data_IF_586959434727
#
_entry.id   IF_586959434727
#
_cell.length_a   1.000
_cell.length_b   1.000
_cell.length_c   1.000
_cell.angle_alpha   90.00
_cell.angle_beta   90.00
_cell.angle_gamma   90.00
#
_symmetry.space_group_name_H-M   'P 1'
#
loop_
_entity.id
_entity.type
_entity.pdbx_description
1 polymer ?
#
# COMPACT_ATOMS: atom_id res chain seq x y z
N UNK A 1 23.02 16.80 16.69
CA UNK A 1 22.56 15.61 16.22
C UNK A 1 21.78 15.87 14.85
N UNK A 2 22.60 15.34 13.46
CA UNK A 2 22.55 15.59 12.22
C UNK A 2 21.22 14.88 11.93
N UNK A 3 20.53 14.17 12.54
CA UNK A 3 19.35 13.21 12.66
C UNK A 3 17.81 13.42 13.00
N UNK A 4 17.61 13.26 12.56
CA UNK A 4 15.52 13.40 12.57
C UNK A 4 14.96 11.76 13.28
N UNK A 5 14.64 12.08 14.11
CA UNK A 5 13.37 11.13 14.26
C UNK A 5 12.00 10.79 12.86
N UNK A 6 11.35 9.73 12.75
CA UNK A 6 10.76 9.72 11.75
C UNK A 6 9.44 10.73 11.81
N UNK A 7 8.86 10.56 12.98
CA UNK A 7 7.71 11.73 13.07
C UNK A 7 7.92 13.19 12.96
N UNK A 8 9.66 13.63 12.98
CA UNK A 8 9.91 14.70 13.05
C UNK A 8 10.41 15.36 11.34
N UNK A 9 10.33 14.47 10.90
CA UNK A 9 10.75 14.81 9.37
C UNK A 9 9.89 15.81 8.90
N UNK A 10 8.33 15.52 8.96
CA UNK A 10 7.81 16.17 8.37
C UNK A 10 7.53 17.64 8.47
N UNK A 11 7.86 18.00 9.75
CA UNK A 11 7.85 18.78 10.86
C UNK A 11 8.99 19.88 10.36
N UNK A 12 10.05 19.25 9.83
CA UNK A 12 11.74 19.85 9.62
C UNK A 12 11.61 19.99 8.04
N UNK A 13 11.02 19.47 7.11
CA UNK A 13 10.74 19.43 5.53
C UNK A 13 9.51 20.64 5.44
N UNK A 14 8.90 20.79 6.22
CA UNK A 14 8.36 22.47 6.08
C UNK A 14 8.94 23.29 6.35
N UNK A 15 10.08 23.61 6.64
CA UNK A 15 10.73 24.68 7.18
C UNK A 15 12.49 23.99 7.56
N UNK A 16 13.06 23.52 6.13
CA UNK A 16 14.24 23.39 6.29
C UNK A 16 15.43 24.80 6.46
N UNK A 17 16.47 24.16 7.58
CA UNK A 17 17.57 24.87 7.79
C UNK A 17 18.03 25.00 6.71
N UNK A 18 18.51 26.85 6.21
CA UNK A 18 19.24 26.84 5.54
C UNK A 18 20.53 26.46 5.36
N UNK A 19 21.30 26.46 6.65
CA UNK A 19 22.48 26.12 7.00
C UNK A 19 23.11 24.77 6.62
N UNK A 20 21.98 24.05 6.26
CA UNK A 20 22.21 22.45 6.19
C UNK A 20 22.48 22.43 4.04
N UNK A 21 23.72 22.18 3.85
CA UNK A 21 23.44 22.25 2.47
C UNK A 21 23.67 20.51 2.09
N UNK A 22 23.66 19.62 2.56
CA UNK A 22 23.57 18.42 2.28
C UNK A 22 22.86 17.47 2.94
N UNK A 23 21.70 17.16 2.09
CA UNK A 23 20.22 16.25 2.86
C UNK A 23 20.63 14.51 2.49
N UNK A 24 20.31 13.77 3.64
CA UNK A 24 20.53 12.14 3.18
C UNK A 24 18.56 11.66 3.49
N UNK A 25 17.78 11.81 2.52
CA UNK A 25 16.91 10.91 2.90
C UNK A 25 16.90 9.45 2.44
N UNK A 26 16.48 8.90 3.47
CA UNK A 26 16.67 7.18 2.53
C UNK A 26 15.45 5.71 3.82
N UNK A 27 15.21 4.99 3.63
CA UNK A 27 15.04 4.13 3.97
C UNK A 27 14.19 3.11 2.73
N UNK A 28 13.45 1.94 3.69
CA UNK A 28 13.18 0.54 2.71
C UNK A 28 11.33 1.17 1.82
N UNK A 29 10.99 2.27 2.04
CA UNK A 29 9.66 2.80 1.54
C UNK A 29 10.51 3.78 0.35
N UNK A 30 10.83 3.57 -0.81
CA UNK A 30 11.34 4.25 -2.05
C UNK A 30 10.36 5.42 -2.29
N UNK A 31 9.10 5.30 -2.28
CA UNK A 31 7.69 5.54 -2.87
C UNK A 31 8.05 7.22 -1.60
N UNK A 32 8.24 6.76 -0.13
CA UNK A 32 8.22 8.25 0.51
C UNK A 32 9.75 8.76 0.22
N UNK A 33 10.80 7.94 0.40
CA UNK A 33 11.81 8.91 -0.46
C UNK A 33 11.46 10.16 -1.28
N UNK A 34 11.28 9.23 -2.28
CA UNK A 34 11.24 10.25 -3.47
C UNK A 34 10.01 11.43 -3.39
N UNK A 35 9.27 11.10 -2.36
CA UNK A 35 8.18 12.21 -2.40
C UNK A 35 8.66 13.15 -1.09
N UNK A 36 9.20 13.14 -0.19
CA UNK A 36 10.12 13.76 0.64
C UNK A 36 11.27 14.13 -0.05
N UNK A 37 11.97 13.69 -0.92
CA UNK A 37 12.78 14.70 -1.74
C UNK A 37 12.38 15.55 -2.36
N UNK A 38 11.19 15.31 -3.09
CA UNK A 38 10.49 16.28 -4.23
C UNK A 38 9.98 17.65 -3.24
N UNK A 39 9.47 17.43 -1.88
CA UNK A 39 8.72 17.92 -0.93
C UNK A 39 10.21 19.31 -0.67
N UNK A 40 11.08 18.51 0.00
CA UNK A 40 12.29 19.45 0.37
C UNK A 40 12.90 19.90 -1.09
N UNK A 41 13.14 19.63 -2.25
CA UNK A 41 13.46 20.33 -3.46
C UNK A 41 12.34 21.81 -3.72
N UNK A 42 10.95 21.34 -3.49
CA UNK A 42 10.33 22.56 -3.81
C UNK A 42 10.32 23.34 -2.62
N UNK A 43 10.62 23.49 -1.28
CA UNK A 43 11.20 23.80 -0.19
C UNK A 43 12.61 24.80 -0.36
N UNK A 44 13.40 24.53 -1.26
CA UNK A 44 14.84 25.28 -1.73
C UNK A 44 14.46 26.19 -2.40
N UNK A 45 13.46 26.22 -3.39
CA UNK A 45 13.22 27.65 -4.23
C UNK A 45 14.45 26.81 -5.70
N UNK A 46 14.23 25.43 -5.81
CA UNK A 46 15.34 25.22 -6.86
C UNK A 46 14.39 24.68 -7.91
N UNK A 47 14.48 24.97 -9.18
CA UNK A 47 13.78 24.47 -9.97
C UNK A 47 14.62 23.00 -10.25
N UNK A 48 13.68 21.94 -10.01
CA UNK A 48 14.50 20.83 -10.43
C UNK A 48 14.54 20.20 -11.71
N UNK A 49 13.93 20.46 -12.40
CA UNK A 49 13.52 20.50 -14.23
C UNK A 49 14.59 21.35 -14.88
N UNK A 50 15.27 22.73 -14.19
CA UNK A 50 15.91 23.39 -14.79
C UNK A 50 17.75 22.98 -15.12
N UNK A 51 18.25 22.64 -16.18
CA UNK A 51 19.85 22.29 -16.30
C UNK A 51 20.66 23.10 -15.87
N UNK A 52 20.51 24.51 -16.06
CA UNK A 52 21.45 25.70 -15.39
C UNK A 52 21.43 25.47 -13.47
N UNK A 53 20.34 25.01 -13.21
CA UNK A 53 20.76 25.53 -12.28
C UNK A 53 20.26 23.84 -11.09
N UNK A 54 20.23 22.53 -11.71
CA UNK A 54 19.95 21.56 -11.25
C UNK A 54 20.57 20.40 -12.31
N UNK A 55 21.06 19.30 -11.39
CA UNK A 55 22.32 18.09 -11.80
C UNK A 55 21.41 16.57 -11.44
N UNK A 56 21.57 16.00 -11.95
CA UNK A 56 20.75 14.71 -10.92
C UNK A 56 22.01 13.62 -11.72
N UNK A 57 23.08 13.28 -10.51
CA UNK A 57 23.27 12.08 -10.73
C UNK A 57 22.80 10.80 -10.48
N UNK A 58 23.71 9.54 -10.35
CA UNK A 58 23.18 8.50 -10.47
C UNK A 58 24.41 8.00 -9.48
N UNK A 59 24.06 7.28 -8.12
CA UNK A 59 25.20 6.39 -7.64
C UNK A 59 26.29 5.87 -7.85
N UNK A 60 25.83 4.88 -8.90
CA UNK A 60 26.52 4.02 -9.63
C UNK A 60 28.15 5.14 -10.41
N UNK A 61 27.25 6.15 -11.17
CA UNK A 61 28.49 7.07 -11.80
C UNK A 61 29.16 7.69 -10.50
N UNK A 62 29.20 7.76 -9.68
CA UNK A 62 29.87 8.61 -8.39
C UNK A 62 30.78 7.52 -8.12
N UNK A 63 30.26 6.28 -7.88
CA UNK A 63 31.05 5.33 -7.72
C UNK A 63 32.79 4.76 -8.56
N UNK A 64 31.85 5.11 -10.35
CA UNK A 64 32.83 4.84 -10.84
C UNK A 64 33.74 6.02 -11.72
N UNK A 65 33.66 7.07 -11.05
CA UNK A 65 34.20 8.34 -11.41
C UNK A 65 34.48 9.24 -9.48
N UNK A 66 35.59 8.80 -8.91
CA UNK A 66 36.10 9.54 -7.84
C UNK A 66 36.23 10.83 -7.83
N UNK A 67 35.22 11.22 -6.74
CA UNK A 67 35.43 13.29 -6.90
C UNK A 67 34.46 14.05 -7.78
N UNK A 68 33.86 13.36 -8.55
CA UNK A 68 32.99 14.04 -9.83
C UNK A 68 31.41 14.55 -8.79
N UNK A 69 31.30 14.16 -7.46
CA UNK A 69 30.01 15.01 -6.44
C UNK A 69 31.00 16.17 -5.94
N UNK A 70 32.05 15.67 -5.98
CA UNK A 70 32.88 16.82 -5.11
C UNK A 70 32.87 17.86 -6.20
N UNK A 71 33.35 17.70 -7.28
CA UNK A 71 33.68 18.71 -8.56
C UNK A 71 31.73 19.35 -8.73
N UNK A 72 30.75 18.57 -9.26
CA UNK A 72 29.70 19.02 -9.12
C UNK A 72 29.69 20.06 -8.39
N UNK A 73 29.69 19.79 -6.42
CA UNK A 73 29.67 20.28 -6.07
C UNK A 73 30.16 21.85 -5.80
N UNK A 74 31.59 22.20 -6.19
CA UNK A 74 32.40 23.11 -6.38
C UNK A 74 31.92 24.05 -7.31
N UNK A 75 31.13 23.68 -8.32
CA UNK A 75 30.95 24.29 -9.98
C UNK A 75 30.20 25.40 -9.41
N UNK A 76 30.82 26.76 -9.57
CA UNK A 76 29.71 27.99 -9.35
C UNK A 76 29.05 27.92 -10.25
N UNK A 77 27.16 27.80 -10.10
CA UNK A 77 26.52 28.32 -10.71
C UNK A 77 25.99 29.43 -11.36
N UNK A 78 26.05 29.76 -13.17
CA UNK A 78 26.02 30.85 -13.65
C UNK A 78 24.87 31.61 -13.76
N UNK A 79 23.40 31.08 -13.25
CA UNK A 79 22.23 32.09 -14.00
C UNK A 79 21.47 31.35 -12.50
N UNK A 80 21.98 30.96 -11.56
CA UNK A 80 21.00 30.73 -10.02
C UNK A 80 22.20 31.20 -8.88
N UNK A 81 21.73 31.34 -7.89
CA UNK A 81 22.12 32.15 -6.86
C UNK A 81 22.77 30.39 -5.75
N UNK A 82 22.36 29.24 -6.24
CA UNK A 82 22.46 28.15 -6.02
C UNK A 82 22.03 26.92 -6.84
N UNK A 83 22.75 26.24 -6.66
CA UNK A 83 22.89 24.79 -7.42
C UNK A 83 22.15 23.39 -6.82
N UNK A 84 21.32 22.86 -7.27
CA UNK A 84 20.83 22.00 -6.82
C UNK A 84 21.73 20.12 -7.62
N UNK A 85 22.70 19.06 -6.41
CA UNK A 85 23.00 18.23 -6.65
C UNK A 85 21.98 17.28 -6.54
N UNK A 86 21.20 16.47 -7.28
CA UNK A 86 20.42 15.82 -6.90
C UNK A 86 20.57 13.70 -6.79
N UNK A 87 21.33 13.25 -5.93
CA UNK A 87 21.99 11.84 -6.58
C UNK A 87 21.13 10.79 -6.21
N UNK A 88 20.67 10.05 -6.66
CA UNK A 88 19.90 8.71 -6.79
C UNK A 88 20.72 7.42 -7.12
N UNK A 89 19.46 6.41 -6.17
CA UNK A 89 20.22 4.96 -6.29
C UNK A 89 20.89 4.98 -5.45
N UNK A 90 21.63 5.48 -4.47
CA UNK A 90 22.56 5.77 -3.49
C UNK A 90 22.27 4.23 -2.26
N UNK A 91 22.97 3.73 -2.03
CA UNK A 91 23.22 2.30 -1.41
C UNK A 91 24.30 2.42 -0.42
N UNK A 92 25.57 1.46 -0.61
CA UNK A 92 26.18 0.90 -0.01
C UNK A 92 27.73 1.71 -1.06
N UNK A 93 27.27 2.20 -1.62
CA UNK A 93 28.60 2.81 -2.54
C UNK A 93 29.62 3.17 -1.70
N UNK A 94 31.35 2.50 -1.70
CA UNK A 94 32.02 3.48 -1.20
C UNK A 94 32.31 5.17 -1.39
N UNK A 95 32.57 4.82 -2.68
CA UNK A 95 32.97 6.41 -3.05
C UNK A 95 32.23 7.67 -2.63
N UNK A 96 30.62 6.85 -2.41
CA UNK A 96 29.53 8.79 -2.81
C UNK A 96 29.88 9.09 -1.04
N UNK A 97 29.88 7.56 -0.26
CA UNK A 97 30.38 8.08 1.27
C UNK A 97 31.83 9.43 2.05
N UNK A 98 32.42 8.52 0.37
CA UNK A 98 33.86 9.22 1.04
C UNK A 98 33.72 10.89 0.30
N UNK A 99 32.88 10.66 -0.63
CA UNK A 99 32.72 12.04 -1.54
C UNK A 99 32.27 13.05 -0.65
N UNK A 100 30.93 12.68 0.15
CA UNK A 100 30.37 13.13 1.26
C UNK A 100 30.82 13.23 2.49
N UNK A 101 31.59 13.03 2.93
CA UNK A 101 32.54 13.05 4.32
C UNK A 101 33.50 14.42 3.77
N UNK A 102 33.59 14.23 2.27
CA UNK A 102 35.23 15.49 2.35
C UNK A 102 33.85 16.73 2.11
N UNK A 103 32.84 16.79 1.11
CA UNK A 103 31.65 17.72 1.24
C UNK A 103 31.03 18.51 2.60
N UNK A 104 31.33 16.91 4.08
CA UNK A 104 30.54 17.49 4.79
C UNK A 104 32.19 18.52 5.54
N UNK A 105 33.49 18.19 5.28
CA UNK A 105 34.05 18.66 5.94
C UNK A 105 34.89 20.22 5.28
N UNK A 106 34.24 20.27 4.40
CA UNK A 106 34.37 21.73 3.38
C UNK A 106 32.53 21.58 2.72
N UNK A 107 32.12 22.40 3.44
CA UNK A 107 30.55 22.44 3.15
C UNK A 107 30.71 23.37 1.98
N UNK A 108 29.82 23.00 0.49
CA UNK A 108 29.56 24.20 -0.54
C UNK A 108 29.02 25.03 -0.06
N UNK A 109 28.91 26.26 -0.58
CA UNK A 109 28.32 27.31 -0.44
C UNK A 109 27.46 28.31 -1.09
N UNK A 110 27.22 27.57 -2.41
CA UNK A 110 26.66 27.80 -3.75
C UNK A 110 25.58 26.42 -4.27
N UNK A 111 25.78 25.38 -3.60
CA UNK A 111 24.97 24.32 -3.77
C UNK A 111 24.47 23.49 -2.47
N UNK A 112 23.36 22.65 -2.89
CA UNK A 112 22.74 21.97 -2.18
C UNK A 112 22.57 20.63 -2.83
N UNK A 113 23.22 19.55 -1.92
CA UNK A 113 23.04 18.03 -2.39
C UNK A 113 22.65 17.45 -1.44
N UNK A 114 21.48 16.96 -2.48
CA UNK A 114 20.28 15.68 -1.95
C UNK A 114 20.53 14.32 -2.00
N UNK A 115 20.37 13.48 -1.26
CA UNK A 115 20.67 11.90 -1.60
C UNK A 115 19.54 11.18 -1.38
N UNK A 116 18.94 10.43 -2.40
CA UNK A 116 17.95 9.97 -2.29
C UNK A 116 18.59 8.19 -2.27
N UNK A 117 18.43 7.44 -0.27
CA UNK A 117 18.86 6.17 -0.53
C UNK A 117 18.27 5.17 -0.29
N UNK A 118 18.34 3.64 -0.67
CA UNK A 118 17.47 2.54 -0.03
C UNK A 118 17.98 2.41 1.43
N UNK A 119 17.43 0.73 1.80
CA UNK A 119 17.20 0.98 3.53
C UNK A 119 18.75 1.11 3.72
N UNK A 120 19.35 1.67 4.37
CA UNK A 120 20.86 1.70 4.78
C UNK A 120 20.72 1.49 6.33
N UNK A 121 21.36 0.56 6.95
CA UNK A 121 21.71 0.17 8.12
C UNK A 121 22.50 0.65 9.06
N UNK A 122 22.37 0.81 10.15
CA UNK A 122 22.81 1.99 11.50
C UNK A 122 24.49 1.08 11.31
N UNK A 123 25.34 2.31 10.95
CA UNK A 123 26.69 2.18 10.60
C UNK A 123 26.78 1.84 9.11
N UNK A 124 26.05 2.08 8.65
CA UNK A 124 26.59 2.51 7.06
C UNK A 124 27.59 3.44 6.73
N UNK A 125 28.28 3.35 5.97
CA UNK A 125 29.60 4.35 6.18
C UNK A 125 28.75 6.42 5.44
N UNK A 126 28.07 6.13 4.46
CA UNK A 126 27.10 6.99 4.31
C UNK A 126 26.35 7.35 4.89
N UNK A 127 25.40 6.25 5.77
CA UNK A 127 24.42 7.30 6.99
C UNK A 127 24.95 8.16 8.20
N UNK A 128 26.20 7.12 8.54
CA UNK A 128 27.01 7.61 9.26
C UNK A 128 27.75 8.86 9.15
N UNK A 129 28.29 9.11 8.06
CA UNK A 129 29.08 10.41 7.70
C UNK A 129 27.86 11.19 8.00
N UNK A 130 26.51 11.36 7.33
CA UNK A 130 25.79 12.37 7.01
C UNK A 130 25.05 12.65 8.70
N UNK A 131 24.94 11.84 9.75
CA UNK A 131 24.57 11.50 10.40
C UNK A 131 25.53 12.24 12.19
N UNK A 132 26.83 11.99 11.34
CA UNK A 132 28.17 12.91 12.27
C UNK A 132 28.24 14.76 11.60
N UNK A 133 27.41 15.15 10.43
CA UNK A 133 28.27 16.06 9.92
C UNK A 133 27.01 17.18 10.73
N UNK A 134 28.36 18.56 10.65
CA UNK A 134 27.21 19.40 10.97
C UNK A 134 26.85 20.30 10.32
N UNK A 135 27.01 20.18 8.56
CA UNK A 135 26.09 20.94 7.85
C UNK A 135 25.53 19.97 7.01
N UNK A 136 24.95 18.76 7.61
CA UNK A 136 24.46 17.75 7.17
C UNK A 136 23.13 17.43 7.77
N UNK A 137 21.86 17.05 7.35
CA UNK A 137 20.83 16.17 7.50
C UNK A 137 20.44 14.77 7.29
N UNK A 138 20.03 13.92 8.25
CA UNK A 138 20.06 12.24 8.06
C UNK A 138 18.19 12.43 7.92
N UNK A 139 17.23 12.78 7.13
CA UNK A 139 16.09 12.25 7.14
C UNK A 139 15.00 10.48 7.15
N UNK A 140 15.21 9.95 8.11
CA UNK A 140 14.88 8.56 8.00
C UNK A 140 13.05 8.24 6.78
N UNK A 141 12.96 7.58 6.36
CA UNK A 141 11.72 6.98 5.57
C UNK A 141 11.37 5.85 6.44
N UNK A 142 10.79 5.04 7.65
CA UNK A 142 10.52 4.69 8.31
C UNK A 142 9.20 4.57 8.40
N UNK A 143 7.98 3.82 7.73
CA UNK A 143 6.66 4.16 7.94
C UNK A 143 6.07 2.91 8.46
N UNK A 144 5.11 3.39 9.85
CA UNK A 144 3.99 2.31 10.37
C UNK A 144 2.65 2.37 9.16
N UNK A 145 3.30 0.94 8.62
CA UNK A 145 2.72 1.04 7.34
C UNK A 145 0.91 1.29 7.29
N UNK A 146 0.26 0.83 8.31
CA UNK A 146 -1.03 1.68 8.31
C UNK A 146 -1.16 2.80 8.77
N UNK A 147 -0.65 4.15 9.63
CA UNK A 147 -0.67 5.00 9.70
C UNK A 147 -0.54 5.79 8.74
N UNK A 148 0.50 5.04 7.63
CA UNK A 148 0.67 6.10 5.90
C UNK A 148 -0.29 6.14 5.17
N UNK A 149 -1.07 5.15 4.98
CA UNK A 149 -1.69 5.22 3.77
C UNK A 149 -3.24 5.94 4.51
N UNK A 150 -3.08 5.93 5.63
CA UNK A 150 -4.41 6.91 6.29
C UNK A 150 -3.68 8.07 5.96
N UNK A 151 -2.82 9.10 6.31
CA UNK A 151 -1.96 9.90 6.23
C UNK A 151 -2.41 10.46 4.83
N UNK A 152 -2.43 9.36 3.91
CA UNK A 152 -2.33 10.16 1.99
C UNK A 152 -3.68 9.99 1.81
N UNK A 153 -4.33 9.28 2.47
CA UNK A 153 -6.17 9.64 2.06
C UNK A 153 -6.45 10.72 2.18
N UNK A 154 -6.20 10.96 3.92
CA UNK A 154 -6.86 12.45 4.37
C UNK A 154 -5.88 13.77 3.87
N UNK A 155 -4.69 13.69 3.34
CA UNK A 155 -4.26 14.85 2.45
C UNK A 155 -4.41 14.77 1.32
N UNK A 156 -4.94 13.64 0.69
CA UNK A 156 -5.75 13.95 -0.42
C UNK A 156 -7.30 14.03 -0.30
N UNK A 157 -7.74 14.10 0.29
CA UNK A 157 -9.21 13.96 -0.03
C UNK A 157 -9.16 15.49 1.09
N UNK A 158 -8.60 15.77 1.86
CA UNK A 158 -8.66 17.23 2.57
C UNK A 158 -8.24 18.21 1.33
N UNK A 159 -7.05 18.12 0.26
CA UNK A 159 -6.90 18.79 -0.65
C UNK A 159 -8.56 19.03 -1.74
N UNK A 160 -8.70 18.18 -1.84
CA UNK A 160 -10.37 17.86 -2.65
C UNK A 160 -11.36 18.46 -2.26
N UNK A 161 -11.43 18.78 -0.61
CA UNK A 161 -12.48 19.11 0.21
C UNK A 161 -13.61 17.63 0.13
N UNK A 162 -13.22 16.17 0.12
CA UNK A 162 -13.98 15.06 0.23
C UNK A 162 -14.10 14.31 1.44
N UNK A 163 -15.06 14.41 1.91
CA UNK A 163 -15.01 13.23 3.18
C UNK A 163 -15.36 11.75 2.91
N UNK A 164 -14.53 10.41 3.42
CA UNK A 164 -14.90 9.40 3.28
C UNK A 164 -15.45 8.37 4.17
N UNK A 165 -16.35 7.80 3.94
CA UNK A 165 -17.35 6.32 5.43
C UNK A 165 -16.33 5.35 5.60
N UNK A 166 -16.22 5.29 6.79
CA UNK A 166 -15.63 4.56 7.30
C UNK A 166 -15.44 3.31 6.50
N UNK A 167 -16.29 2.57 6.06
CA UNK A 167 -16.60 1.13 5.34
C UNK A 167 -16.00 1.51 4.07
N UNK A 168 -16.17 2.78 3.16
CA UNK A 168 -15.22 3.21 2.05
C UNK A 168 -14.08 3.04 2.17
N UNK A 169 -13.47 3.86 3.86
CA UNK A 169 -11.88 3.95 4.05
C UNK A 169 -11.37 2.02 3.96
N UNK A 170 -12.38 1.93 4.48
CA UNK A 170 -11.60 0.18 5.00
C UNK A 170 -11.76 -0.49 3.35
N UNK A 171 -12.48 -0.33 2.60
CA UNK A 171 -12.66 -1.08 1.47
C UNK A 171 -11.39 -0.88 0.56
N UNK A 172 -11.47 1.22 0.37
CA UNK A 172 -10.39 1.50 -0.10
C UNK A 172 -8.84 1.11 0.50
N UNK A 173 -8.61 0.86 1.56
CA UNK A 173 -6.99 0.03 2.18
C UNK A 173 -6.97 -0.95 1.95
N UNK A 174 -7.99 -1.71 1.49
CA UNK A 174 -7.66 -3.48 1.41
C UNK A 174 -7.38 -3.69 -0.41
N UNK A 175 -7.66 -2.14 -1.33
CA UNK A 175 -7.44 -2.16 -2.17
C UNK A 175 -5.96 -1.78 -2.46
N UNK A 176 -5.12 -1.21 -1.54
CA UNK A 176 -4.04 0.22 -1.81
C UNK A 176 -3.07 -1.20 -0.96
N UNK A 177 -1.65 -1.16 -2.17
CA UNK A 177 -0.84 -2.01 -2.37
C UNK A 177 0.75 -1.44 -1.39
N UNK A 178 1.37 -2.47 -0.78
CA UNK A 178 2.60 -1.38 0.00
C UNK A 178 3.61 -0.69 -1.12
N UNK A 179 3.35 -0.43 -2.13
CA UNK A 179 4.27 0.26 -3.22
C UNK A 179 2.85 2.26 -2.63
N UNK A 180 3.95 2.84 -1.84
CA UNK A 180 3.15 4.01 -1.87
C UNK A 180 2.58 5.17 -2.92
N UNK A 181 3.40 5.05 -3.81
CA UNK A 181 3.76 5.64 -5.31
C UNK A 181 2.06 5.25 -5.82
N UNK A 182 2.07 4.04 -6.07
CA UNK A 182 0.52 3.54 -6.67
C UNK A 182 0.04 3.97 -5.67
N UNK A 183 -0.26 3.43 -4.55
CA UNK A 183 -1.21 3.96 -3.51
C UNK A 183 -2.12 5.03 -3.53
N UNK A 184 -0.68 6.66 -3.55
CA UNK A 184 -1.44 7.55 -3.66
C UNK A 184 -1.79 8.04 -5.21
N UNK A 185 -1.48 7.61 -6.50
CA UNK A 185 -2.44 7.69 -7.56
C UNK A 185 -3.13 6.83 -7.52
N UNK A 186 -3.76 5.97 -6.52
CA UNK A 186 -5.09 5.82 -6.96
C UNK A 186 -5.68 6.38 -5.86
N UNK A 187 -5.54 6.81 -5.05
CA UNK A 187 -6.34 7.75 -4.29
C UNK A 187 -6.40 8.98 -4.77
N UNK A 188 -5.52 9.34 -5.76
CA UNK A 188 -5.82 10.83 -6.53
C UNK A 188 -7.12 10.36 -7.68
N UNK A 189 -6.84 9.45 -8.44
CA UNK A 189 -7.73 9.17 -9.36
C UNK A 189 -9.37 8.69 -8.57
N UNK A 190 -9.01 8.31 -7.46
CA UNK A 190 -10.74 7.89 -6.77
C UNK A 190 -10.96 9.60 -6.06
N UNK A 191 -10.17 10.38 -5.86
CA UNK A 191 -10.96 11.90 -5.54
C UNK A 191 -11.22 12.93 -6.58
N UNK A 192 -10.08 12.57 -7.62
CA UNK A 192 -10.71 13.13 -8.95
C UNK A 192 -12.20 12.64 -9.57
N UNK A 193 -12.73 11.31 -9.59
CA UNK A 193 -13.62 10.67 -9.75
C UNK A 193 -14.90 11.13 -8.75
N UNK A 194 -14.52 11.74 -7.90
CA UNK A 194 -15.47 12.15 -6.68
C UNK A 194 -16.05 13.55 -6.83
N UNK A 195 -15.01 14.10 -7.92
CA UNK A 195 -14.74 15.86 -7.15
C UNK A 195 -15.87 15.94 -7.45
N UNK A 196 -16.59 17.14 -6.55
CA UNK A 196 -18.09 17.92 -6.34
C UNK A 196 -18.82 16.46 -6.09
N UNK A 197 -19.03 15.29 -5.02
CA UNK A 197 -19.96 14.70 -4.28
C UNK A 197 -19.88 15.20 -3.25
N UNK A 198 -18.50 15.55 -2.75
CA UNK A 198 -18.67 16.06 -1.16
C UNK A 198 -18.44 14.60 -0.61
N UNK A 199 -18.90 13.49 -0.61
CA UNK A 199 -18.55 12.06 -0.36
C UNK A 199 -18.85 10.92 -1.19
N UNK A 200 -17.26 10.33 -0.67
CA UNK A 200 -16.78 8.92 -1.00
C UNK A 200 -17.40 8.41 -0.69
N UNK A 201 -18.35 7.21 -1.36
CA UNK A 201 -18.96 6.31 -0.86
C UNK A 201 -18.63 4.83 -1.00
N UNK A 202 -18.93 3.92 -0.61
CA UNK A 202 -18.07 2.50 -1.14
C UNK A 202 -18.44 2.05 -2.43
N UNK A 203 -19.36 2.28 -3.13
CA UNK A 203 -19.81 2.03 -4.90
C UNK A 203 -18.54 2.64 -5.75
N UNK A 204 -18.29 4.30 -5.12
CA UNK A 204 -17.20 5.01 -5.70
C UNK A 204 -15.78 3.87 -5.55
N UNK A 205 -15.35 3.70 -4.85
CA UNK A 205 -14.65 2.92 -4.45
C UNK A 205 -14.54 1.88 -5.16
N UNK A 206 -15.85 1.19 -4.75
CA UNK A 206 -15.62 -0.66 -5.93
C UNK A 206 -15.48 0.46 -7.01
N UNK A 207 -15.81 1.07 -8.01
CA UNK A 207 -16.18 1.80 -9.55
C UNK A 207 -14.92 2.06 -9.90
N UNK A 208 -13.54 2.38 -9.03
CA UNK A 208 -12.36 3.15 -9.28
C UNK A 208 -11.37 2.23 -9.32
N UNK A 209 -11.62 1.31 -8.16
CA UNK A 209 -10.13 0.27 -8.13
C UNK A 209 -10.76 -1.14 -9.01
N UNK A 210 -11.66 -0.62 -9.95
CA UNK A 210 -11.22 -1.65 -11.21
C UNK A 210 -12.25 -3.29 -10.73
N UNK A 211 -13.15 -3.28 -9.35
CA UNK A 211 -13.05 -4.58 -8.75
C UNK A 211 -14.47 -4.74 -9.15
N UNK A 212 -15.24 -4.21 -10.27
CA UNK A 212 -16.65 -4.79 -10.60
C UNK A 212 -16.55 -6.55 -10.82
N UNK A 213 -15.54 -6.89 -11.10
CA UNK A 213 -15.39 -8.06 -10.97
C UNK A 213 -15.33 -8.85 -9.22
N UNK A 214 -14.74 -7.63 -8.36
CA UNK A 214 -14.49 -8.23 -7.00
C UNK A 214 -16.25 -8.21 -6.52
N UNK A 215 -16.30 -7.41 -6.55
CA UNK A 215 -18.30 -6.80 -6.25
C UNK A 215 -18.82 -8.31 -6.55
N UNK A 216 -19.30 -8.80 -7.59
CA UNK A 216 -19.47 -10.08 -8.48
C UNK A 216 -19.30 -11.04 -7.46
N UNK A 217 -18.21 -10.97 -7.10
CA UNK A 217 -17.25 -12.38 -6.73
C UNK A 217 -17.81 -12.42 -5.39
N UNK A 218 -17.52 -11.42 -4.45
CA UNK A 218 -18.60 -11.43 -3.40
C UNK A 218 -19.84 -11.39 -2.97
N UNK A 219 -20.45 -11.33 -3.34
CA UNK A 219 -22.11 -11.27 -4.27
C UNK A 219 -21.97 -12.44 -4.18
N UNK A 220 -21.53 -13.34 -5.11
CA UNK A 220 -21.77 -15.16 -5.34
C UNK A 220 -21.47 -15.28 -4.41
N UNK A 221 -20.66 -15.23 -3.28
CA UNK A 221 -19.85 -16.06 -2.39
C UNK A 221 -20.78 -15.72 -0.95
N UNK A 222 -21.14 -14.41 -0.82
CA UNK A 222 -21.77 -14.19 -0.06
C UNK A 222 -23.66 -14.44 -0.19
N UNK A 223 -24.25 -14.73 -1.41
CA UNK A 223 -25.27 -15.43 -1.47
C UNK A 223 -24.97 -17.16 -1.52
N UNK A 224 -24.33 -17.56 -1.89
CA UNK A 224 -23.66 -18.73 -1.33
C UNK A 224 -23.99 -18.80 0.36
N UNK A 225 -23.56 -18.16 0.66
CA UNK A 225 -23.33 -18.20 2.77
C UNK A 225 -24.91 -17.68 3.24
N UNK A 226 -25.49 -17.29 2.55
CA UNK A 226 -27.12 -16.69 2.82
C UNK A 226 -28.06 -18.06 2.11
N UNK A 227 -27.60 -18.95 0.92
CA UNK A 227 -28.63 -20.17 1.03
C UNK A 227 -29.37 -19.41 0.16
N UNK A 228 -29.41 -17.95 -0.60
CA UNK A 228 -29.67 -17.88 -1.91
C UNK A 228 -29.41 -17.97 -3.13
N UNK A 229 -29.97 -18.55 -3.53
CA UNK A 229 -29.61 -19.55 -5.05
C UNK A 229 -30.25 -18.75 -6.20
N UNK A 230 -31.35 -17.78 -5.85
CA UNK A 230 -31.23 -17.00 -7.04
C UNK A 230 -30.51 -15.92 -7.35
N UNK A 231 -29.84 -15.17 -6.13
CA UNK A 231 -29.21 -14.17 -5.89
C UNK A 231 -27.65 -14.97 -6.26
N UNK A 232 -27.50 -16.06 -5.66
CA UNK A 232 -26.07 -16.94 -6.51
C UNK A 232 -26.10 -17.07 -8.09
N UNK A 233 -27.31 -17.40 -8.53
CA UNK A 233 -27.29 -17.68 -10.03
C UNK A 233 -27.06 -16.42 -10.84
N UNK A 234 -27.65 -15.03 -10.59
CA UNK A 234 -27.75 -14.29 -11.21
C UNK A 234 -26.19 -14.00 -10.83
N UNK A 235 -25.49 -13.44 -9.66
CA UNK A 235 -24.32 -13.31 -9.91
C UNK A 235 -23.25 -14.40 -10.48
N UNK A 236 -23.57 -15.43 -10.22
CA UNK A 236 -22.29 -16.38 -11.00
C UNK A 236 -22.26 -15.81 -12.28
N UNK A 237 -23.25 -16.08 -13.04
CA UNK A 237 -23.76 -16.24 -14.57
C UNK A 237 -23.28 -14.87 -15.18
N UNK A 238 -23.85 -13.47 -14.45
CA UNK A 238 -22.93 -12.10 -14.85
C UNK A 238 -21.06 -12.14 -14.93
N UNK A 239 -20.58 -12.78 -13.52
CA UNK A 239 -19.67 -13.17 -13.71
C UNK A 239 -18.76 -14.15 -15.00
N UNK A 240 -19.58 -14.97 -14.92
CA UNK A 240 -18.63 -16.01 -16.15
C UNK A 240 -18.87 -15.45 -17.23
N UNK A 241 -19.84 -14.82 -17.59
CA UNK A 241 -20.41 -14.10 -18.84
C UNK A 241 -19.22 -12.80 -19.00
N UNK A 242 -18.90 -11.94 -18.19
CA UNK A 242 -17.87 -10.79 -18.20
C UNK A 242 -16.46 -11.66 -18.32
N UNK A 243 -16.33 -12.91 -18.31
CA UNK A 243 -14.74 -13.34 -18.59
C UNK A 243 -14.18 -13.73 -16.90
N UNK A 244 -14.84 -13.80 -16.39
CA UNK A 244 -14.04 -13.48 -15.01
C UNK A 244 -14.00 -15.16 -14.84
N UNK A 245 -12.65 -15.40 -14.38
CA UNK A 245 -12.33 -16.78 -14.11
C UNK A 245 -12.85 -17.77 -13.37
N UNK A 246 -13.51 -19.00 -13.39
CA UNK A 246 -14.02 -19.66 -12.19
C UNK A 246 -13.26 -19.89 -10.98
N UNK A 247 -11.90 -19.79 -11.01
CA UNK A 247 -10.62 -20.13 -10.34
C UNK A 247 -10.97 -19.24 -8.65
N UNK A 248 -11.49 -17.44 -9.21
CA UNK A 248 -10.96 -16.24 -8.82
C UNK A 248 -12.14 -16.56 -7.44
N UNK A 249 -13.35 -17.15 -7.79
CA UNK A 249 -14.77 -16.74 -7.13
C UNK A 249 -14.65 -18.03 -6.26
N UNK A 250 -13.64 -19.36 -6.52
CA UNK A 250 -13.51 -20.44 -5.28
C UNK A 250 -12.53 -20.34 -4.60
N UNK A 251 -11.37 -19.40 -5.03
CA UNK A 251 -10.28 -18.70 -4.21
C UNK A 251 -11.31 -17.81 -3.24
N UNK A 252 -12.12 -17.29 -3.61
CA UNK A 252 -12.96 -16.06 -2.59
C UNK A 252 -13.74 -17.05 -1.64
N UNK A 253 -14.29 -18.15 -2.06
CA UNK A 253 -15.35 -18.86 -1.19
C UNK A 253 -14.11 -19.58 -0.36
N UNK A 254 -13.19 -19.75 -0.63
CA UNK A 254 -12.16 -20.99 0.10
C UNK A 254 -11.45 -19.78 1.44
N UNK A 255 -11.42 -18.42 0.98
CA UNK A 255 -10.92 -17.85 2.13
C UNK A 255 -12.07 -16.92 3.26
N UNK A 256 -13.13 -16.92 2.85
CA UNK A 256 -14.37 -16.84 3.04
C UNK A 256 -14.82 -18.17 4.20
N UNK A 257 -14.30 -19.20 3.71
CA UNK A 257 -14.36 -20.29 4.77
C UNK A 257 -13.52 -20.66 5.56
N UNK A 258 -12.29 -20.52 5.21
CA UNK A 258 -11.28 -20.22 6.02
C UNK A 258 -11.58 -19.22 7.50
N UNK A 259 -11.84 -17.92 7.04
CA UNK A 259 -12.26 -17.02 8.28
C UNK A 259 -13.40 -17.22 9.05
N UNK A 260 -14.57 -18.40 8.43
CA UNK A 260 -15.26 -18.98 9.15
C UNK A 260 -14.90 -20.28 10.20
N UNK A 261 -13.65 -20.89 9.46
CA UNK A 261 -13.35 -21.64 10.50
C UNK A 261 -12.93 -21.05 11.94
N UNK A 262 -11.71 -20.35 11.16
CA UNK A 262 -11.39 -19.61 12.64
C UNK A 262 -11.94 -18.75 13.58
N UNK A 263 -13.11 -18.11 13.25
CA UNK A 263 -13.93 -17.61 13.80
C UNK A 263 -14.96 -18.26 14.90
N UNK A 264 -15.06 -19.65 14.07
CA UNK A 264 -15.70 -20.89 14.72
C UNK A 264 -15.11 -21.14 15.71
N UNK A 265 -13.85 -21.86 15.69
CA UNK A 265 -12.86 -22.30 16.35
C UNK A 265 -12.89 -21.74 17.84
N UNK A 266 -12.94 -20.36 17.55
CA UNK A 266 -13.17 -19.22 18.77
C UNK A 266 -13.84 -19.11 19.73
N UNK A 267 -15.30 -19.38 18.72
CA UNK A 267 -16.70 -19.56 19.78
C UNK A 267 -16.71 -21.04 20.44
N UNK A 268 -16.38 -21.93 19.65
CA UNK A 268 -15.99 -22.88 20.37
C UNK A 268 -15.21 -23.42 21.62
N UNK A 269 -14.22 -22.63 21.64
CA UNK A 269 -13.11 -22.66 22.27
C UNK A 269 -13.28 -22.07 23.83
N UNK A 270 -14.18 -20.82 23.13
CA UNK A 270 -14.35 -19.44 24.27
C UNK A 270 -15.93 -19.31 24.43
N UNK A 271 -16.68 -20.28 24.70
CA UNK A 271 -18.26 -20.15 24.74
C UNK A 271 -18.48 -19.03 24.06
N UNK A 272 -17.86 -18.21 23.25
CA UNK A 272 -18.23 -16.49 22.75
C UNK A 272 -19.34 -16.35 21.75
N UNK A 273 -20.19 -15.43 21.77
CA UNK A 273 -21.29 -15.54 20.76
C UNK A 273 -21.23 -15.07 19.49
N UNK A 274 -21.45 -15.36 18.35
CA UNK A 274 -20.94 -15.32 16.84
C UNK A 274 -20.81 -13.28 16.98
N UNK A 275 -21.39 -12.55 17.62
CA UNK A 275 -21.46 -11.21 16.97
C UNK A 275 -20.15 -10.46 18.32
N UNK A 276 -20.20 -11.13 19.39
CA UNK A 276 -18.74 -10.43 19.80
C UNK A 276 -17.47 -11.06 18.89
N UNK A 277 -17.31 -12.66 17.99
CA UNK A 277 -16.09 -13.19 17.57
C UNK A 277 -16.22 -12.19 15.99
N UNK A 278 -17.35 -12.00 15.23
CA UNK A 278 -17.55 -11.54 14.25
C UNK A 278 -16.55 -9.51 14.61
N UNK A 279 -17.01 -9.31 15.74
CA UNK A 279 -16.68 -7.49 16.29
C UNK A 279 -15.14 -7.49 16.20
N UNK A 280 -14.73 -8.99 16.56
CA UNK A 280 -13.32 -8.79 16.98
C UNK A 280 -12.45 -9.08 16.01
N UNK A 281 -12.56 -9.91 15.08
CA UNK A 281 -12.46 -10.55 14.02
C UNK A 281 -11.00 -9.73 13.55
N UNK A 282 -9.85 -10.25 12.68
CA UNK A 282 -8.58 -9.40 12.54
C UNK A 282 -8.73 -10.51 11.15
N UNK A 283 -8.62 -9.84 10.02
CA UNK A 283 -8.95 -8.75 9.36
C UNK A 283 -10.27 -8.48 9.69
N UNK A 284 -10.85 -6.79 10.05
CA UNK A 284 -12.34 -6.75 10.36
C UNK A 284 -13.00 -7.13 9.30
N UNK A 285 -14.15 -7.90 9.84
CA UNK A 285 -15.72 -8.33 9.04
C UNK A 285 -15.93 -6.76 8.64
N UNK A 286 -16.61 -6.09 7.59
CA UNK A 286 -17.40 -5.17 6.81
C UNK A 286 -18.51 -5.00 7.66
N UNK A 287 -19.10 -3.77 7.57
CA UNK A 287 -20.54 -3.27 8.87
C UNK A 287 -21.53 -4.00 7.94
N UNK A 288 -21.58 -4.14 6.61
CA UNK A 288 -22.43 -4.45 5.97
C UNK A 288 -22.85 -6.10 6.01
N UNK A 289 -21.69 -6.80 5.81
CA UNK A 289 -21.22 -7.83 5.96
C UNK A 289 -21.86 -9.22 7.34
N UNK A 290 -21.74 -8.13 8.37
CA UNK A 290 -21.50 -8.51 9.78
C UNK A 290 -22.54 -9.55 10.06
N UNK A 291 -23.87 -9.18 9.54
CA UNK A 291 -25.13 -9.88 10.26
C UNK A 291 -25.03 -11.30 9.16
N UNK A 292 -24.47 -11.09 7.88
CA UNK A 292 -24.18 -11.90 7.16
C UNK A 292 -23.47 -13.38 7.59
N UNK A 293 -22.16 -12.63 8.02
CA UNK A 293 -21.24 -13.36 8.90
C UNK A 293 -21.81 -14.28 10.02
N UNK A 294 -22.28 -13.62 11.04
CA UNK A 294 -22.85 -13.77 12.22
C UNK A 294 -23.99 -15.28 11.97
N UNK A 295 -24.78 -14.65 10.93
CA UNK A 295 -25.63 -15.76 10.64
C UNK A 295 -24.88 -17.04 10.36
N UNK A 296 -23.94 -16.92 9.69
CA UNK A 296 -23.44 -18.38 8.49
C UNK A 296 -22.79 -18.45 9.89
N UNK A 297 -21.91 -18.05 10.69
CA UNK A 297 -21.44 -18.35 12.18
C UNK A 297 -22.31 -19.66 13.34
N UNK A 298 -23.74 -19.43 13.15
CA UNK A 298 -24.82 -19.92 13.70
C UNK A 298 -25.17 -21.26 13.05
N UNK A 299 -25.17 -20.86 11.50
CA UNK A 299 -25.62 -22.21 10.96
C UNK A 299 -24.80 -23.27 10.77
N UNK A 300 -23.50 -22.98 10.56
CA UNK A 300 -22.08 -23.75 9.55
C UNK A 300 -21.73 -24.03 11.64
N UNK A 301 -21.51 -25.99 11.52
CA UNK A 301 -20.63 -26.48 12.40
C UNK A 301 -19.16 -26.40 12.18
N UNK A 302 -18.57 -26.45 12.97
CA UNK A 302 -16.61 -26.83 12.72
C UNK A 302 -16.77 -27.95 11.72
N UNK A 303 -17.76 -28.85 11.68
CA UNK A 303 -17.27 -30.61 10.96
C UNK A 303 -17.81 -29.87 9.34
N UNK A 304 -18.89 -29.06 9.24
CA UNK A 304 -19.60 -29.05 8.43
C UNK A 304 -18.17 -27.66 7.58
N UNK A 305 -17.87 -27.05 8.05
CA UNK A 305 -17.24 -26.19 7.51
C UNK A 305 -15.79 -26.80 7.27
N UNK A 306 -15.54 -27.95 7.64
CA UNK A 306 -14.28 -28.57 7.09
C UNK A 306 -14.10 -29.01 5.93
N UNK A 307 -15.78 -29.75 5.89
CA UNK A 307 -16.24 -30.43 5.14
C UNK A 307 -15.87 -29.44 3.42
N UNK A 308 -16.63 -28.15 3.89
CA UNK A 308 -16.72 -27.33 2.50
C UNK A 308 -15.45 -27.32 2.41
N UNK A 309 -14.58 -26.79 3.21
CA UNK A 309 -13.00 -26.25 2.70
C UNK A 309 -12.36 -27.56 1.87
N UNK A 310 -12.65 -29.30 2.05
CA UNK A 310 -12.12 -29.95 1.63
C UNK A 310 -12.54 -30.05 -0.07
N UNK A 311 -13.67 -29.63 -0.05
CA UNK A 311 -14.75 -29.74 -1.24
C UNK A 311 -14.22 -28.88 -2.26
N UNK A 312 -14.28 -27.78 -2.08
CA UNK A 312 -13.42 -26.57 -2.62
C UNK A 312 -11.91 -26.50 -2.79
N UNK A 313 -11.03 -27.29 -1.88
CA UNK A 313 -9.77 -27.87 -2.41
C UNK A 313 -10.01 -28.58 -3.58
N UNK A 314 -10.89 -29.72 -3.53
CA UNK A 314 -10.92 -30.44 -4.66
C UNK A 314 -11.48 -30.30 -5.84
N UNK A 315 -12.72 -29.27 -5.76
CA UNK A 315 -12.73 -28.47 -6.92
C UNK A 315 -11.88 -27.71 -7.55
N UNK A 316 -11.08 -26.71 -6.38
CA UNK A 316 -9.82 -25.91 -7.42
C UNK A 316 -9.17 -26.68 -8.40
N UNK A 317 -8.64 -27.83 -7.43
CA UNK A 317 -7.45 -29.34 -8.36
C UNK A 317 -8.22 -29.29 -9.88
N UNK A 318 -9.47 -29.89 -9.60
CA UNK A 318 -10.57 -30.27 -10.64
C UNK A 318 -10.48 -29.10 -12.09
N UNK A 319 -11.12 -28.32 -11.36
CA UNK A 319 -10.97 -26.96 -12.08
C UNK A 319 -9.54 -26.53 -13.16
N UNK A 320 -8.31 -27.31 -12.49
CA UNK A 320 -7.09 -26.76 -13.18
C UNK A 320 -6.59 -28.18 -14.04
N UNK A 321 -6.99 -29.18 -13.99
CA UNK A 321 -7.24 -30.36 -14.88
C UNK A 321 -8.14 -30.22 -16.07
N UNK A 322 -9.16 -29.77 -15.82
CA UNK A 322 -10.30 -29.77 -16.89
C UNK A 322 -10.82 -28.32 -16.82
N UNK A 323 -10.24 -27.37 -17.46
CA UNK A 323 -10.29 -26.32 -17.67
C UNK A 323 -12.01 -25.71 -18.77
N UNK A 324 -11.77 -26.86 -19.75
CA UNK A 324 -13.34 -26.51 -20.28
C UNK A 324 -14.47 -27.17 -19.93
N UNK A 325 -14.10 -27.58 -18.43
CA UNK A 325 -15.73 -27.90 -17.38
C UNK A 325 -15.38 -27.08 -16.28
N UNK A 326 -13.80 -26.00 -16.56
CA UNK A 326 -14.14 -24.91 -14.85
C UNK A 326 -15.28 -24.46 -14.42
N UNK A 327 -15.88 -23.81 -15.05
CA UNK A 327 -16.71 -23.13 -15.06
C UNK A 327 -18.13 -23.84 -13.88
N UNK A 328 -18.36 -24.64 -15.32
CA UNK A 328 -19.97 -25.88 -14.89
C UNK A 328 -19.00 -26.84 -13.69
N UNK A 329 -18.09 -26.93 -13.10
CA UNK A 329 -17.60 -27.93 -11.85
C UNK A 329 -17.57 -26.59 -11.00
N UNK A 330 -16.89 -25.65 -11.06
CA UNK A 330 -17.10 -24.12 -10.21
C UNK A 330 -18.69 -23.75 -9.53
N UNK A 331 -19.58 -23.94 -10.71
CA UNK A 331 -21.02 -23.71 -10.19
C UNK A 331 -22.01 -24.70 -9.50
N UNK A 332 -21.60 -26.31 -9.88
CA UNK A 332 -22.19 -27.03 -9.23
C UNK A 332 -21.51 -27.44 -7.24
N UNK A 333 -19.83 -27.23 -7.13
CA UNK A 333 -19.78 -27.11 -5.96
C UNK A 333 -20.13 -25.81 -5.45
N UNK A 334 -20.34 -24.15 -5.47
CA UNK A 334 -20.73 -23.71 -5.16
C UNK A 334 -22.34 -23.69 -4.64
N UNK A 335 -22.91 -24.21 -5.42
CA UNK A 335 -24.58 -24.78 -5.48
C UNK A 335 -24.79 -25.81 -4.13
N UNK A 336 -23.95 -27.02 -4.15
CA UNK A 336 -23.76 -27.73 -2.71
C UNK A 336 -23.23 -27.28 -1.77
N UNK A 337 -22.73 -25.92 -1.23
CA UNK A 337 -22.52 -25.36 -0.72
C UNK A 337 -23.99 -24.51 -0.03
N UNK A 338 -24.18 -23.63 -0.79
CA UNK A 338 -25.20 -23.35 -0.99
C UNK A 338 -26.25 -23.91 -0.25
N UNK A 339 -26.72 -25.19 -1.03
CA UNK A 339 -27.96 -25.95 -0.42
C UNK A 339 -27.71 -26.75 1.19
N UNK A 340 -26.03 -26.37 1.84
CA UNK A 340 -25.86 -26.94 2.59
C UNK A 340 -26.13 -25.60 3.83
N UNK A 341 -25.88 -24.40 3.57
CA UNK A 341 -26.08 -23.30 4.28
C UNK A 341 -27.40 -23.04 4.38
N UNK A 342 -28.16 -23.53 3.34
CA UNK A 342 -29.57 -23.07 3.47
C UNK A 342 -30.35 -24.04 4.39
N UNK A 343 -29.96 -25.36 4.29
CA UNK A 343 -30.20 -26.39 5.55
C UNK A 343 -29.54 -26.73 7.24
N UNK A 344 -28.85 -25.16 6.83
CA UNK A 344 -28.53 -25.12 8.29
C UNK A 344 -26.82 -25.64 8.90
N UNK A 345 -26.11 -26.35 7.89
CA UNK A 345 -24.90 -26.39 7.84
C UNK A 345 -24.80 -27.85 8.82
N UNK A 346 -25.29 -28.83 9.31
CA UNK A 346 -25.61 -29.70 9.95
C UNK A 346 -24.54 -30.96 9.29
#
# INVERSE_FOLDING_TARGET
MAQKKAHEVESWLRNPDPGIGIVLIYGPDRGLVAERAKAFVARTGLAADDPFSSIRLDASEIEAAPGRLIDEAATVPMFSARRLIWVKGAAGQKQLAEDVKALIADPPRDSVVLIEAGDLKKGAALRSAVENGAAAMALPCYVDEGKAIDAVIDEILGRENLSIGLEARQALRANLGGDRLASRSEVEKLALYCRGNGEIRIEDVRTMTGDVSGLGIDDAVDAVLAGDGKAFDASFTRLISSGTNPFLVLAAAMRQFQLLQLMRAEMDAGGKQAAAVVAAARPPVFFSRRRLVEAALQRWSGAAIARALERLQATILLTRQRADLAAATARQALIALLVESARGGR
#
